data_IF_455053839864
#
_entry.id   IF_455053839864
#
_cell.length_a   1.000
_cell.length_b   1.000
_cell.length_c   1.000
_cell.angle_alpha   90.00
_cell.angle_beta   90.00
_cell.angle_gamma   90.00
#
_symmetry.space_group_name_H-M   'P 1'
#
loop_
_entity.id
_entity.type
_entity.pdbx_description
1 polymer ?
#
# COMPACT_ATOMS: atom_id res chain seq x y z
N UNK A 1 -0.47 7.63 -29.30
CA UNK A 1 -1.39 6.54 -28.68
C UNK A 1 -2.11 6.71 -28.32
N UNK A 2 -3.32 6.17 -28.80
CA UNK A 2 -4.83 6.41 -28.35
C UNK A 2 -5.04 5.25 -26.95
N UNK A 3 -5.69 5.40 -26.02
CA UNK A 3 -5.50 4.11 -24.74
C UNK A 3 -7.58 4.57 -25.37
N UNK A 4 -8.22 3.40 -25.02
CA UNK A 4 -9.16 2.87 -25.23
C UNK A 4 -9.78 2.03 -23.45
N UNK A 5 -10.72 2.79 -22.98
CA UNK A 5 -11.28 1.63 -21.57
C UNK A 5 -11.74 0.65 -21.83
N UNK A 6 -11.19 -0.27 -21.36
CA UNK A 6 -11.54 -1.74 -21.66
C UNK A 6 -12.41 -2.43 -21.07
N UNK A 7 -13.35 -1.44 -19.82
CA UNK A 7 -14.50 -1.36 -18.90
C UNK A 7 -15.49 -0.88 -19.11
N UNK A 8 -16.73 -1.20 -18.78
CA UNK A 8 -17.58 -0.19 -19.09
C UNK A 8 -18.04 0.61 -17.70
N UNK A 9 -17.41 0.17 -16.38
CA UNK A 9 -17.46 1.00 -15.03
C UNK A 9 -16.26 0.55 -14.22
N UNK A 10 -15.64 1.34 -13.64
CA UNK A 10 -14.66 1.42 -12.33
C UNK A 10 -14.96 0.65 -11.14
N UNK A 11 -14.15 -0.55 -10.89
CA UNK A 11 -14.36 -1.36 -9.59
C UNK A 11 -14.23 -0.03 -8.78
N UNK A 12 -15.87 -0.30 -7.61
CA UNK A 12 -15.94 0.91 -6.74
C UNK A 12 -15.59 0.06 -5.67
N UNK A 13 -15.40 1.00 -4.20
CA UNK A 13 -15.03 0.68 -2.93
C UNK A 13 -17.20 -0.03 -2.38
N UNK A 14 -16.66 -1.17 -2.22
CA UNK A 14 -18.15 -1.57 -0.99
C UNK A 14 -18.28 -1.08 0.15
N UNK A 15 -19.55 -0.44 -0.11
CA UNK A 15 -19.94 0.06 1.45
C UNK A 15 -19.84 -0.59 2.21
N UNK A 16 -20.17 -2.35 2.40
CA UNK A 16 -19.91 -2.93 3.63
C UNK A 16 -18.91 -2.81 4.10
N UNK A 17 -17.22 -2.82 4.13
CA UNK A 17 -16.47 -3.00 4.55
C UNK A 17 -15.72 -1.59 4.44
N UNK A 18 -15.89 -1.03 3.55
CA UNK A 18 -15.08 0.62 2.85
C UNK A 18 -15.82 1.96 3.09
N UNK A 19 -14.99 2.60 3.70
CA UNK A 19 -15.52 4.15 3.97
C UNK A 19 -15.62 4.62 2.75
N UNK A 20 -16.79 5.50 1.99
CA UNK A 20 -16.98 5.91 0.81
C UNK A 20 -17.36 7.38 1.08
N UNK A 21 -17.09 8.36 0.05
CA UNK A 21 -16.95 9.63 0.25
C UNK A 21 -18.14 10.40 1.17
N UNK A 22 -19.24 10.18 1.15
CA UNK A 22 -20.00 10.89 1.60
C UNK A 22 -20.95 9.99 3.24
N UNK A 23 -20.15 8.66 3.60
CA UNK A 23 -19.97 8.74 5.06
C UNK A 23 -18.59 8.70 5.73
N UNK A 24 -17.71 8.99 4.84
CA UNK A 24 -15.74 9.21 5.40
C UNK A 24 -16.40 10.47 6.09
N UNK A 25 -15.15 10.47 7.13
CA UNK A 25 -14.64 11.31 7.95
C UNK A 25 -13.52 12.31 7.00
N UNK A 26 -12.60 12.31 6.36
CA UNK A 26 -11.79 12.71 5.10
C UNK A 26 -12.45 13.49 4.51
N UNK A 27 -13.27 13.08 3.81
CA UNK A 27 -14.68 13.98 2.99
C UNK A 27 -14.00 13.37 1.35
N UNK A 28 -13.04 12.79 1.23
CA UNK A 28 -12.81 11.77 0.17
C UNK A 28 -13.14 10.72 0.08
N UNK A 29 -12.89 9.52 -1.15
CA UNK A 29 -13.08 8.32 -0.71
C UNK A 29 -11.46 7.61 -0.98
N UNK A 30 -10.91 7.07 -0.48
CA UNK A 30 -9.53 6.09 -0.74
C UNK A 30 -9.89 5.17 -0.94
N UNK A 31 -9.46 5.00 -2.53
CA UNK A 31 -10.17 3.54 -3.31
C UNK A 31 -8.83 3.72 -4.27
N UNK A 32 -7.91 3.46 -4.21
CA UNK A 32 -6.84 3.51 -5.18
C UNK A 32 -5.60 2.67 -5.04
N UNK A 33 -4.49 3.18 -6.00
CA UNK A 33 -2.99 2.48 -6.07
C UNK A 33 -2.66 0.91 -6.14
N UNK A 34 -4.04 0.21 -6.88
CA UNK A 34 -3.91 -0.88 -7.32
C UNK A 34 -2.19 -1.66 -7.38
N UNK A 35 -2.29 -2.43 -6.40
CA UNK A 35 -0.91 -3.63 -6.43
C UNK A 35 -1.71 -5.24 -6.89
N UNK A 36 -1.27 -5.10 -7.89
CA UNK A 36 -1.97 -6.53 -8.67
C UNK A 36 -1.10 -7.74 -8.70
N UNK A 37 -1.29 -9.08 -8.32
CA UNK A 37 -0.35 -10.18 -8.22
C UNK A 37 -1.04 -11.28 -8.24
N UNK A 38 -0.54 -12.62 -9.27
CA UNK A 38 -0.81 -14.03 -9.00
C UNK A 38 -0.36 -14.53 -7.60
N UNK A 39 -1.55 -15.23 -6.89
CA UNK A 39 -1.46 -15.96 -6.02
C UNK A 39 -2.00 -17.21 -5.67
N UNK A 40 -1.68 -18.55 -5.73
CA UNK A 40 -2.64 -19.59 -5.55
C UNK A 40 -3.35 -19.89 -6.87
N UNK A 41 -3.29 -19.60 -7.76
CA UNK A 41 -3.74 -19.56 -9.26
C UNK A 41 -5.03 -18.46 -9.40
N UNK A 42 -5.09 -17.45 -8.61
CA UNK A 42 -6.02 -16.22 -8.55
C UNK A 42 -4.91 -14.83 -8.35
N UNK A 43 -5.74 -13.87 -9.13
CA UNK A 43 -5.35 -13.02 -8.91
C UNK A 43 -6.26 -11.86 -7.59
N UNK A 44 -4.90 -11.64 -7.64
CA UNK A 44 -5.43 -10.36 -6.07
C UNK A 44 -4.64 -9.27 -5.73
N UNK A 45 -5.67 -8.45 -5.97
CA UNK A 45 -5.34 -6.98 -6.14
C UNK A 45 -5.38 -5.98 -4.40
N UNK A 46 -4.31 -5.40 -4.22
CA UNK A 46 -4.17 -4.89 -2.68
C UNK A 46 -4.46 -3.41 -3.06
N UNK A 47 -5.16 -2.66 -2.46
CA UNK A 47 -5.81 -1.19 -2.53
C UNK A 47 -5.55 -0.09 -1.75
N UNK A 48 -5.08 0.86 -1.93
CA UNK A 48 -5.33 1.73 -0.59
C UNK A 48 -6.58 2.11 -0.13
N UNK A 49 -7.24 1.35 1.13
CA UNK A 49 -8.54 1.68 1.36
C UNK A 49 -8.86 2.54 2.77
N UNK A 50 -9.72 2.32 3.29
CA UNK A 50 -10.17 2.99 4.43
C UNK A 50 -11.57 2.11 5.07
N UNK A 51 -11.44 2.00 6.27
CA UNK A 51 -12.13 0.39 7.03
C UNK A 51 -13.35 1.43 7.64
N UNK A 52 -14.66 1.22 6.88
CA UNK A 52 -15.88 1.73 7.20
C UNK A 52 -15.93 1.89 8.99
N UNK A 53 -16.51 3.34 9.52
CA UNK A 53 -16.86 3.48 10.79
C UNK A 53 -15.73 2.99 12.31
N UNK A 54 -13.97 3.50 11.44
CA UNK A 54 -13.05 3.25 11.76
C UNK A 54 -12.67 5.10 12.31
N UNK A 55 -12.05 5.20 13.15
CA UNK A 55 -11.44 6.54 13.61
C UNK A 55 -10.52 7.13 12.47
N UNK A 56 -10.48 8.45 12.13
CA UNK A 56 -9.60 9.33 11.15
C UNK A 56 -8.78 8.48 11.19
N UNK A 57 -7.48 8.74 11.86
CA UNK A 57 -6.39 8.58 11.81
C UNK A 57 -5.88 6.88 11.73
N UNK A 58 -6.55 6.13 12.75
CA UNK A 58 -6.63 4.72 12.32
C UNK A 58 -6.93 4.00 11.21
N UNK A 59 -7.89 4.44 10.11
CA UNK A 59 -8.95 3.95 8.85
C UNK A 59 -8.25 3.16 8.17
N UNK A 60 -7.06 3.09 8.03
CA UNK A 60 -6.23 3.20 6.64
C UNK A 60 -6.27 0.85 7.29
N UNK A 61 -6.54 0.47 5.82
CA UNK A 61 -6.49 -0.49 5.26
C UNK A 61 -6.19 -1.15 4.25
N UNK A 62 -5.77 -2.17 3.99
CA UNK A 62 -5.63 -3.20 3.16
C UNK A 62 -6.83 -3.36 2.17
N UNK A 63 -7.40 -3.15 1.22
CA UNK A 63 -8.63 -3.47 0.38
C UNK A 63 -8.24 -4.31 -0.61
N UNK A 64 -9.01 -5.39 -0.96
CA UNK A 64 -8.99 -6.88 -1.68
C UNK A 64 -9.54 -7.08 -2.12
N UNK A 65 -9.58 -7.46 -3.37
CA UNK A 65 -10.41 -7.66 -4.66
C UNK A 65 -9.71 -9.32 -5.58
N UNK A 66 -10.52 -9.74 -5.89
CA UNK A 66 -9.94 -11.25 -6.68
C UNK A 66 -10.15 -11.14 -7.82
N UNK A 67 -9.62 -12.17 -9.08
CA UNK A 67 -10.16 -11.82 -10.57
C UNK A 67 -9.15 -13.44 -10.47
N UNK A 68 -10.13 -14.19 -11.71
CA UNK A 68 -9.82 -15.40 -12.15
C UNK A 68 -9.05 -14.91 -13.56
N UNK A 69 -9.55 -13.12 -14.23
CA UNK A 69 -9.31 -13.28 -15.59
C UNK A 69 -8.63 -12.02 -15.58
N UNK A 70 -8.28 -10.95 -14.85
CA UNK A 70 -8.01 -9.78 -14.70
C UNK A 70 -9.07 -8.76 -15.06
N UNK A 71 -10.15 -9.32 -16.10
CA UNK A 71 -11.14 -8.07 -16.20
C UNK A 71 -12.17 -8.32 -15.12
N UNK A 72 -12.75 -8.87 -14.35
CA UNK A 72 -13.88 -9.33 -13.55
C UNK A 72 -13.15 -9.31 -12.05
N UNK A 73 -13.30 -8.58 -11.27
CA UNK A 73 -13.15 -8.55 -9.89
C UNK A 73 -13.98 -8.65 -9.07
N UNK A 74 -14.02 -9.36 -8.08
CA UNK A 74 -14.58 -9.70 -6.81
C UNK A 74 -13.95 -8.94 -5.37
N UNK A 75 -14.91 -7.84 -4.68
CA UNK A 75 -13.97 -7.08 -3.72
C UNK A 75 -14.65 -8.05 -2.41
N UNK A 76 -13.90 -8.05 -2.11
CA UNK A 76 -13.66 -9.04 -0.58
C UNK A 76 -13.28 -7.92 1.02
N UNK A 77 -13.82 -8.55 2.11
CA UNK A 77 -13.17 -7.67 2.78
C UNK A 77 -12.04 -7.13 3.24
N UNK A 78 -11.66 -6.28 3.88
CA UNK A 78 -9.87 -6.11 3.92
C UNK A 78 -8.87 -6.95 4.82
N UNK A 79 -8.17 -7.16 3.79
CA UNK A 79 -7.12 -8.35 4.78
C UNK A 79 -5.94 -7.19 5.87
N UNK A 80 -6.14 -6.04 6.30
CA UNK A 80 -5.79 -5.49 7.32
C UNK A 80 -7.16 -5.05 8.49
N UNK A 81 -6.63 -4.98 9.52
CA UNK A 81 -7.08 -4.17 10.97
C UNK A 81 -7.23 -2.92 10.43
N UNK A 82 -7.73 -1.94 10.91
CA UNK A 82 -7.48 -0.31 11.33
C UNK A 82 -6.34 -0.89 12.38
N UNK A 83 -5.61 0.50 12.46
CA UNK A 83 -4.37 0.48 13.42
C UNK A 83 -4.17 1.65 13.67
N UNK A 84 -2.86 2.09 13.84
CA UNK A 84 -2.00 3.08 13.81
C UNK A 84 -2.32 4.25 12.76
N UNK A 85 -2.17 3.88 11.41
CA UNK A 85 -2.33 4.12 10.21
C UNK A 85 -3.66 4.57 9.25
N UNK A 86 -3.40 6.21 9.48
CA UNK A 86 -4.88 6.46 8.71
C UNK A 86 -5.08 6.00 7.27
N UNK A 87 -4.24 5.54 6.69
CA UNK A 87 -3.74 5.39 4.99
C UNK A 87 -2.91 4.10 4.77
N UNK A 88 -2.79 2.94 4.24
CA UNK A 88 -1.35 2.18 3.98
C UNK A 88 -1.21 2.39 2.10
N UNK A 89 -0.74 3.39 1.76
CA UNK A 89 -0.76 3.88 0.69
C UNK A 89 -0.14 3.15 0.05
N UNK A 90 0.24 2.57 -1.64
CA UNK A 90 0.72 2.08 -2.78
C UNK A 90 1.23 0.68 -2.19
N UNK A 91 0.09 -0.04 -1.90
CA UNK A 91 0.83 -0.99 -0.66
C UNK A 91 1.11 -1.84 -2.05
N UNK A 92 2.21 -2.78 -1.68
CA UNK A 92 2.81 -3.48 -2.16
C UNK A 92 3.39 -5.53 -0.91
N UNK A 93 2.84 -6.26 -1.43
CA UNK A 93 3.35 -7.43 -0.50
C UNK A 93 4.38 -8.10 -1.39
N UNK A 94 5.43 -8.54 -0.86
CA UNK A 94 6.71 -9.74 -1.56
C UNK A 94 7.23 -10.51 -0.50
N UNK A 95 7.78 -11.56 -1.44
CA UNK A 95 8.43 -12.37 -0.37
C UNK A 95 9.90 -12.49 -0.83
N UNK A 96 10.29 -11.95 0.22
CA UNK A 96 12.09 -11.63 -0.06
C UNK A 96 12.47 -12.63 0.91
N UNK A 97 13.83 -13.52 0.92
CA UNK A 97 14.36 -13.58 1.32
C UNK A 97 14.21 -15.03 2.71
N UNK A 98 13.30 -15.71 1.93
CA UNK A 98 11.53 -16.33 3.03
C UNK A 98 10.76 -15.44 4.16
N UNK A 99 11.13 -14.09 3.88
CA UNK A 99 9.99 -13.09 4.39
C UNK A 99 9.01 -12.74 3.93
N UNK A 100 7.79 -12.69 4.46
CA UNK A 100 6.63 -11.71 3.61
C UNK A 100 6.38 -10.72 4.43
N UNK A 101 6.72 -9.29 3.29
CA UNK A 101 6.73 -8.10 3.58
C UNK A 101 5.23 -7.78 3.19
N UNK A 102 5.03 -6.69 3.57
CA UNK A 102 4.17 -5.50 2.86
C UNK A 102 4.56 -4.57 3.54
N UNK A 103 5.47 -3.60 2.35
CA UNK A 103 5.32 -2.31 2.02
C UNK A 103 4.41 -1.57 1.74
N UNK A 104 4.55 -0.01 2.28
CA UNK A 104 3.74 0.90 2.10
C UNK A 104 3.55 2.29 2.86
N UNK A 105 3.16 3.31 2.51
CA UNK A 105 3.32 4.54 2.55
C UNK A 105 1.98 5.45 3.21
N UNK A 106 2.78 6.04 4.18
CA UNK A 106 1.52 6.91 5.32
C UNK A 106 2.02 8.29 5.56
N UNK A 107 1.42 9.32 5.02
CA UNK A 107 1.35 10.85 5.13
C UNK A 107 2.05 11.31 6.90
N UNK A 108 2.50 11.98 7.48
CA UNK A 108 2.91 12.12 8.31
C UNK A 108 1.86 12.79 9.98
N UNK A 109 0.42 13.77 8.39
CA UNK A 109 -0.73 14.17 9.00
C UNK A 109 -1.78 12.98 9.12
N UNK A 110 -1.51 11.51 8.65
CA UNK A 110 -2.42 10.96 8.14
C UNK A 110 -2.28 9.15 9.51
N UNK A 111 -1.85 9.85 10.77
CA UNK A 111 -1.39 8.90 11.77
C UNK A 111 -1.47 8.97 13.15
N UNK A 112 -2.29 8.21 13.95
CA UNK A 112 -2.94 8.19 15.14
C UNK A 112 -1.74 9.07 16.60
N UNK A 113 -0.57 8.43 15.80
CA UNK A 113 0.37 8.70 16.81
C UNK A 113 1.48 9.61 16.11
N UNK A 114 1.71 11.01 16.66
CA UNK A 114 2.44 12.00 15.89
C UNK A 114 4.02 11.40 15.22
N UNK A 115 4.53 10.96 14.58
CA UNK A 115 5.73 10.38 13.68
C UNK A 115 5.71 11.18 12.27
N UNK A 116 7.43 10.75 11.64
CA UNK A 116 7.48 10.93 10.39
C UNK A 116 6.37 9.97 9.71
N UNK A 117 6.01 10.98 8.33
CA UNK A 117 5.45 10.29 7.20
C UNK A 117 6.71 9.89 6.23
N UNK A 118 6.30 8.85 5.18
CA UNK A 118 7.38 8.10 4.50
C UNK A 118 6.94 6.80 4.14
N UNK A 119 7.90 5.79 4.29
CA UNK A 119 7.24 4.33 3.72
C UNK A 119 7.86 3.58 5.03
N UNK A 120 7.02 2.38 5.00
CA UNK A 120 6.99 1.34 6.57
C UNK A 120 7.08 -0.14 5.48
N UNK A 121 7.51 -0.96 6.72
CA UNK A 121 7.38 -2.33 6.42
C UNK A 121 6.82 -3.10 7.49
N UNK A 122 5.93 -3.68 6.73
CA UNK A 122 5.09 -4.85 8.17
C UNK A 122 5.78 -6.48 7.69
N UNK A 123 6.03 -6.72 8.73
CA UNK A 123 6.32 -8.36 8.41
C UNK A 123 4.94 -9.37 8.35
N UNK A 124 4.94 -10.52 7.83
CA UNK A 124 3.43 -11.26 7.75
C UNK A 124 3.68 -13.02 7.84
N UNK A 125 2.74 -13.67 7.61
CA UNK A 125 2.53 -14.99 7.52
C UNK A 125 2.90 -15.23 6.35
N UNK A 126 2.07 -14.60 5.00
CA UNK A 126 1.96 -15.04 3.41
C UNK A 126 1.59 -13.65 2.98
N UNK A 127 1.76 -14.31 1.58
CA UNK A 127 1.48 -13.15 0.45
C UNK A 127 0.50 -11.87 0.68
N UNK A 128 -0.77 -12.43 1.15
CA UNK A 128 -1.84 -12.15 1.98
C UNK A 128 -2.21 -11.87 3.20
N UNK A 129 -1.14 -11.48 4.03
CA UNK A 129 -0.63 -11.74 5.46
C UNK A 129 -1.67 -12.80 6.45
N UNK A 130 -1.70 -12.58 7.42
CA UNK A 130 -1.63 -11.65 8.24
C UNK A 130 -0.15 -10.94 8.54
N UNK A 131 -0.27 -9.62 8.51
CA UNK A 131 0.75 -8.43 8.75
C UNK A 131 0.92 -7.92 10.06
N UNK A 132 1.93 -8.01 10.70
CA UNK A 132 1.78 -7.07 11.59
C UNK A 132 2.13 -5.40 11.84
N UNK A 133 0.88 -5.20 11.20
CA UNK A 133 0.93 -3.47 11.12
C UNK A 133 1.29 -2.80 12.48
N UNK A 134 1.17 -3.05 13.28
CA UNK A 134 1.42 -2.26 14.40
C UNK A 134 3.00 -2.09 15.08
N UNK A 135 3.34 -3.42 14.32
CA UNK A 135 5.22 -3.55 14.36
C UNK A 135 5.52 -2.95 13.59
N UNK A 136 5.33 -2.37 12.07
CA UNK A 136 5.70 -2.03 11.19
C UNK A 136 6.80 -0.61 11.29
N UNK A 137 8.06 -0.98 10.07
CA UNK A 137 9.28 -0.53 10.66
C UNK A 137 9.41 0.72 9.65
N UNK A 138 10.05 1.63 9.99
CA UNK A 138 10.00 2.93 9.30
C UNK A 138 11.41 2.60 8.33
N UNK A 139 11.33 3.10 7.19
CA UNK A 139 12.57 2.76 6.14
C UNK A 139 13.46 4.03 6.17
N UNK A 140 14.89 3.88 5.81
CA UNK A 140 15.69 5.01 5.91
C UNK A 140 15.95 4.53 4.71
N UNK A 141 16.24 5.76 3.83
CA UNK A 141 16.76 7.00 4.19
C UNK A 141 14.85 7.68 4.20
N UNK A 142 15.01 8.58 5.38
CA UNK A 142 13.24 9.15 5.70
C UNK A 142 12.81 9.90 4.38
N UNK A 143 13.42 10.60 3.63
CA UNK A 143 12.61 11.48 2.92
C UNK A 143 11.87 10.73 1.18
N UNK A 144 11.77 8.91 1.78
CA UNK A 144 11.34 8.34 0.39
C UNK A 144 9.53 8.41 1.09
N UNK A 145 8.86 8.20 -0.33
CA UNK A 145 7.88 8.02 -0.39
C UNK A 145 7.59 6.96 -1.77
N UNK A 146 6.01 6.38 -1.48
CA UNK A 146 5.74 5.36 -2.86
C UNK A 146 6.20 4.19 -2.42
N UNK A 147 7.63 3.93 -1.52
CA UNK A 147 8.17 2.79 -1.43
C UNK A 147 8.10 1.39 -2.25
N UNK A 148 9.25 0.71 -2.81
CA UNK A 148 8.83 -0.03 -4.38
C UNK A 148 10.20 -0.93 -3.78
N UNK A 149 9.87 -2.57 -3.53
CA UNK A 149 11.21 -3.50 -3.50
C UNK A 149 10.44 -4.14 -5.16
N UNK A 150 11.99 -4.64 -5.58
CA UNK A 150 11.85 -4.79 -7.21
C UNK A 150 13.07 -5.92 -7.23
N UNK A 151 12.35 -6.93 -8.12
CA UNK A 151 13.18 -7.84 -8.09
C UNK A 151 14.06 -7.56 -9.44
N UNK A 152 15.06 -7.56 -9.70
CA UNK A 152 15.86 -7.42 -10.92
C UNK A 152 15.98 -8.58 -11.53
N UNK A 153 16.72 -8.97 -12.89
CA UNK A 153 16.72 -9.88 -13.47
C UNK A 153 17.81 -11.31 -13.39
N UNK A 154 18.89 -10.26 -12.09
CA UNK A 154 19.81 -11.40 -11.72
C UNK A 154 19.22 -11.87 -10.11
N UNK A 155 18.07 -11.60 -10.11
CA UNK A 155 17.70 -12.31 -8.60
C UNK A 155 17.97 -11.22 -7.42
N UNK A 156 18.46 -10.10 -7.58
CA UNK A 156 19.00 -9.26 -6.35
C UNK A 156 17.74 -8.38 -6.45
N UNK A 157 17.49 -8.27 -5.25
CA UNK A 157 15.96 -7.44 -4.68
C UNK A 157 16.64 -5.71 -4.59
N UNK A 158 16.06 -4.56 -4.80
CA UNK A 158 16.37 -3.64 -4.72
C UNK A 158 15.03 -2.67 -4.23
N UNK A 159 15.45 -1.47 -3.60
CA UNK A 159 14.47 -0.39 -3.10
C UNK A 159 14.23 0.51 -3.65
N UNK A 160 12.94 1.32 -3.83
CA UNK A 160 13.29 3.14 -4.37
C UNK A 160 11.71 3.42 -3.79
N UNK A 161 11.90 4.47 -4.25
CA UNK A 161 11.06 5.17 -4.03
C UNK A 161 11.05 6.80 -4.99
N UNK A 162 10.26 7.81 -4.46
CA UNK A 162 10.78 9.16 -4.87
C UNK A 162 10.96 9.80 -3.73
N UNK A 163 12.08 10.79 -3.72
CA UNK A 163 11.84 12.07 -2.76
C UNK A 163 10.91 12.48 -2.51
N UNK A 164 10.44 13.12 -1.87
CA UNK A 164 8.94 13.54 -1.29
C UNK A 164 9.22 15.15 -0.85
N UNK A 165 9.74 15.10 0.82
CA UNK A 165 10.23 16.60 1.14
C UNK A 165 11.58 16.77 1.92
N UNK A 166 12.14 17.22 1.21
CA UNK A 166 13.70 17.25 1.54
C UNK A 166 13.59 19.17 1.68
N UNK A 167 14.49 19.43 3.14
CA UNK A 167 14.43 20.66 3.52
C UNK A 167 13.59 21.17 3.78
N UNK A 168 12.04 20.19 3.75
CA UNK A 168 10.99 21.11 3.81
C UNK A 168 10.35 21.87 2.46
N UNK A 169 11.15 21.18 1.49
CA UNK A 169 10.29 21.65 0.05
C UNK A 169 10.50 20.21 -0.65
N UNK A 170 9.43 20.35 -1.57
CA UNK A 170 8.64 19.14 -2.53
C UNK A 170 9.48 18.75 -3.64
N UNK A 171 10.27 17.54 -3.50
CA UNK A 171 11.46 17.37 -4.83
C UNK A 171 10.64 16.39 -6.00
N UNK A 172 9.87 15.61 -5.73
CA UNK A 172 9.53 14.62 -6.50
C UNK A 172 9.97 14.11 -7.21
N UNK A 173 11.65 13.77 -7.31
CA UNK A 173 12.73 13.10 -7.80
C UNK A 173 12.74 11.38 -7.57
N UNK A 174 12.71 10.98 -8.44
CA UNK A 174 13.30 9.36 -8.10
C UNK A 174 15.02 8.94 -8.05
N UNK A 175 15.46 8.79 -6.83
CA UNK A 175 16.82 8.69 -6.49
C UNK A 175 17.10 7.06 -7.32
N UNK A 176 18.20 7.17 -7.17
CA UNK A 176 19.27 5.42 -7.52
C UNK A 176 18.58 4.14 -6.72
N UNK A 177 19.10 3.49 -7.11
CA UNK A 177 18.07 2.17 -6.67
C UNK A 177 19.51 1.91 -5.90
N UNK A 178 18.10 1.69 -4.36
CA UNK A 178 19.01 0.92 -3.05
C UNK A 178 19.40 -0.48 -3.39
N UNK A 179 20.49 -1.36 -3.36
CA UNK A 179 20.19 -2.89 -2.77
C UNK A 179 19.28 -2.84 -1.38
N UNK A 180 18.24 -3.90 -1.45
CA UNK A 180 17.46 -4.49 -0.16
C UNK A 180 18.62 -4.50 1.03
N UNK A 181 19.44 -4.71 0.83
CA UNK A 181 20.36 -5.78 1.85
C UNK A 181 21.16 -4.08 2.87
N UNK A 182 20.64 -2.82 2.28
CA UNK A 182 21.66 -1.80 2.44
C UNK A 182 20.56 -0.91 2.89
N UNK A 183 19.17 -1.39 3.26
CA UNK A 183 17.86 -0.44 3.63
C UNK A 183 17.98 -0.70 5.03
N UNK A 184 17.64 0.47 5.85
CA UNK A 184 17.39 0.26 7.72
C UNK A 184 15.90 -0.11 7.41
N UNK A 185 15.75 -0.78 8.68
CA UNK A 185 14.34 -0.37 9.21
C UNK A 185 14.38 -0.14 10.62
#
# INVERSE_FOLDING_TARGET
VTFERTCDAPLEADARWYEKREAGVSGAEHWRDPFVFMHDGCWHMLITARAKGAEHYGAGVIGHAVSDDLDHWQIGPPLTSPSVFGQLEVSQSRSVDDRHLLVFSCGDDMKAEPGPGGVWVAEGEGALGPWDIDGARYVRPEHLYAGQLLQLRDGAWVFTGFDDIVNGEFVGAVPDLLPWADVEL
#
